data_IF_353620315899
#
_entry.id   IF_353620315899
#
_cell.length_a   1.000
_cell.length_b   1.000
_cell.length_c   1.000
_cell.angle_alpha   90.00
_cell.angle_beta   90.00
_cell.angle_gamma   90.00
#
_symmetry.space_group_name_H-M   'P 1'
#
loop_
_entity.id
_entity.type
_entity.pdbx_description
1 polymer ?
#
# COMPACT_ATOMS: atom_id res chain seq x y z
N UNK A 1 -38.02 -44.54 24.40
CA UNK A 1 -36.79 -45.35 23.35
C UNK A 1 -37.05 -44.92 22.29
N UNK A 2 -35.63 -44.33 22.18
CA UNK A 2 -34.12 -44.72 21.44
C UNK A 2 -34.67 -44.71 19.62
N UNK A 3 -34.40 -43.80 18.61
CA UNK A 3 -33.31 -44.44 17.47
C UNK A 3 -32.98 -43.28 17.36
N UNK A 4 -31.47 -42.82 18.12
CA UNK A 4 -30.11 -43.51 17.25
C UNK A 4 -29.79 -42.56 15.53
N UNK A 5 -29.16 -41.46 15.55
CA UNK A 5 -27.79 -41.20 15.02
C UNK A 5 -27.36 -41.97 14.01
N UNK A 6 -26.86 -41.40 12.85
CA UNK A 6 -25.51 -41.35 12.37
C UNK A 6 -25.29 -40.84 10.75
N UNK A 7 -24.93 -40.14 10.84
CA UNK A 7 -23.19 -39.91 9.11
C UNK A 7 -23.90 -39.62 8.20
N UNK A 8 -23.55 -38.74 7.03
CA UNK A 8 -22.19 -38.42 6.43
C UNK A 8 -22.26 -37.17 6.01
N UNK A 9 -21.35 -35.69 5.83
CA UNK A 9 -20.71 -35.67 4.82
C UNK A 9 -20.82 -35.82 3.52
N UNK A 10 -20.43 -34.45 2.56
CA UNK A 10 -19.91 -33.92 1.67
C UNK A 10 -20.73 -34.63 0.38
N UNK A 11 -21.44 -33.75 0.00
CA UNK A 11 -21.48 -33.55 -1.93
C UNK A 11 -21.41 -31.79 -2.12
N UNK A 12 -20.33 -31.09 -2.31
CA UNK A 12 -20.04 -30.55 -3.22
C UNK A 12 -21.06 -31.32 -4.46
N UNK A 13 -21.52 -30.36 -5.48
CA UNK A 13 -21.96 -30.20 -6.62
C UNK A 13 -22.54 -28.92 -7.42
N UNK A 14 -21.34 -27.72 -7.86
CA UNK A 14 -21.74 -27.09 -8.90
C UNK A 14 -23.07 -26.51 -9.11
N UNK A 15 -22.87 -25.16 -9.09
CA UNK A 15 -23.01 -23.62 -9.73
C UNK A 15 -22.46 -23.27 -10.22
N UNK A 16 -21.41 -23.67 -11.19
CA UNK A 16 -20.86 -22.91 -12.06
C UNK A 16 -22.19 -22.53 -13.45
N UNK A 17 -22.50 -21.37 -13.09
CA UNK A 17 -23.96 -20.82 -14.04
C UNK A 17 -22.89 -19.60 -14.32
N UNK A 18 -22.00 -19.36 -15.65
CA UNK A 18 -22.71 -18.53 -16.48
C UNK A 18 -21.45 -17.16 -16.40
N UNK A 19 -20.77 -16.77 -17.23
CA UNK A 19 -20.53 -15.85 -17.55
C UNK A 19 -21.49 -14.80 -18.49
N UNK A 20 -22.31 -14.03 -18.37
CA UNK A 20 -23.29 -13.09 -19.39
C UNK A 20 -24.23 -12.16 -18.67
N UNK A 21 -23.92 -11.13 -18.92
CA UNK A 21 -24.42 -9.51 -19.32
C UNK A 21 -25.33 -8.87 -17.92
N UNK A 22 -24.77 -7.82 -17.97
CA UNK A 22 -25.67 -6.52 -17.97
C UNK A 22 -25.81 -6.40 -16.14
N UNK A 23 -24.82 -5.55 -15.50
CA UNK A 23 -25.19 -5.11 -13.91
C UNK A 23 -25.49 -3.33 -14.09
N UNK A 24 -27.13 -2.88 -14.72
CA UNK A 24 -26.91 -1.24 -14.63
C UNK A 24 -27.26 -1.62 -13.53
N UNK A 25 -26.39 -0.34 -12.39
CA UNK A 25 -26.96 0.70 -11.61
C UNK A 25 -27.65 0.34 -10.14
N UNK A 26 -26.92 0.36 -9.21
CA UNK A 26 -27.03 1.21 -8.39
C UNK A 26 -26.37 1.36 -7.08
N UNK A 27 -25.77 2.63 -7.11
CA UNK A 27 -25.92 3.12 -5.59
C UNK A 27 -25.28 2.33 -4.68
N UNK A 28 -24.14 3.12 -4.28
CA UNK A 28 -23.89 3.44 -3.31
C UNK A 28 -22.10 4.76 -3.07
N UNK A 29 -22.60 5.53 -1.90
CA UNK A 29 -21.84 6.59 -2.42
C UNK A 29 -20.08 6.26 -1.86
N UNK A 30 -19.40 7.39 -2.38
CA UNK A 30 -17.99 7.19 -1.98
C UNK A 30 -17.43 7.32 -0.26
N UNK A 31 -17.61 6.12 -0.45
CA UNK A 31 -16.88 5.50 1.26
C UNK A 31 -15.40 5.44 1.20
N UNK A 32 -14.25 6.24 1.57
CA UNK A 32 -13.39 5.68 1.91
C UNK A 32 -12.66 4.61 2.26
N UNK A 33 -12.23 4.01 0.81
CA UNK A 33 -11.46 3.06 1.25
C UNK A 33 -9.85 3.33 2.06
N UNK A 34 -9.95 4.15 2.76
CA UNK A 34 -9.07 3.46 4.33
C UNK A 34 -8.94 2.48 4.93
N UNK A 35 -8.68 1.37 4.00
CA UNK A 35 -8.46 0.26 4.85
C UNK A 35 -6.92 0.26 5.20
N UNK A 36 -6.51 0.84 6.17
CA UNK A 36 -5.75 1.14 7.25
C UNK A 36 -4.86 -0.36 7.57
N UNK A 37 -4.24 -1.13 6.86
CA UNK A 37 -4.02 -2.08 7.14
C UNK A 37 -3.48 -2.48 8.49
N UNK A 38 -4.67 -3.70 9.22
CA UNK A 38 -4.16 -3.70 10.75
C UNK A 38 -3.06 -4.64 10.92
N UNK A 39 -2.51 -5.39 9.66
CA UNK A 39 -1.21 -6.11 9.50
C UNK A 39 0.23 -5.18 10.50
N UNK A 40 0.81 -5.87 10.82
CA UNK A 40 2.22 -5.21 11.76
C UNK A 40 3.19 -5.06 10.63
N UNK A 41 3.28 -5.84 9.31
CA UNK A 41 4.09 -5.36 8.21
C UNK A 41 3.44 -4.37 7.53
N UNK A 42 2.19 -3.57 7.63
CA UNK A 42 2.11 -2.12 6.63
C UNK A 42 1.94 -1.36 8.04
N UNK A 43 2.48 -1.11 8.97
CA UNK A 43 2.40 -0.43 9.99
C UNK A 43 3.72 0.89 9.43
N UNK A 44 3.92 1.17 8.14
CA UNK A 44 5.01 2.22 7.70
C UNK A 44 4.30 3.21 7.32
N UNK A 45 4.52 4.39 8.12
CA UNK A 45 3.54 5.60 7.90
C UNK A 45 3.79 6.18 6.51
N UNK A 46 5.26 5.64 5.84
CA UNK A 46 5.40 6.25 4.57
C UNK A 46 4.34 5.22 3.22
N UNK A 47 4.06 4.03 3.70
CA UNK A 47 3.66 3.38 2.49
C UNK A 47 2.13 3.66 3.03
N UNK A 48 1.75 4.27 4.06
CA UNK A 48 0.21 4.73 4.39
C UNK A 48 -0.20 6.35 4.11
N UNK A 49 0.96 6.99 4.44
CA UNK A 49 0.76 8.11 3.34
C UNK A 49 -0.30 7.90 2.08
N UNK A 50 -1.08 9.65 2.01
CA UNK A 50 -1.63 9.66 0.32
C UNK A 50 -0.19 10.02 -0.60
N UNK A 51 -0.77 9.63 -1.82
CA UNK A 51 0.23 9.90 -2.90
C UNK A 51 0.89 11.29 -2.69
N UNK A 52 -0.21 11.99 -2.13
CA UNK A 52 0.54 13.64 -2.32
C UNK A 52 1.42 14.01 -1.26
N UNK A 53 1.15 13.24 -0.28
CA UNK A 53 2.07 13.15 1.17
C UNK A 53 3.12 12.64 0.98
N UNK A 54 3.06 11.39 0.37
CA UNK A 54 4.38 10.43 0.13
C UNK A 54 5.29 11.47 -1.26
N UNK A 55 5.09 12.01 -1.90
CA UNK A 55 5.75 12.87 -2.93
C UNK A 55 6.33 13.97 -1.66
N UNK A 56 5.42 14.72 -1.40
CA UNK A 56 5.78 16.02 -0.44
C UNK A 56 6.76 15.13 0.55
N UNK A 57 6.69 13.81 1.24
CA UNK A 57 7.85 13.21 2.07
C UNK A 57 9.38 13.18 0.97
N UNK A 58 9.12 12.65 0.42
CA UNK A 58 10.12 12.11 -0.81
C UNK A 58 10.90 13.37 -1.45
N UNK A 59 9.99 14.17 -1.65
CA UNK A 59 10.45 15.38 -3.06
C UNK A 59 11.97 14.78 -3.62
N UNK A 60 13.15 15.30 -3.77
CA UNK A 60 14.09 15.56 -3.97
C UNK A 60 14.95 14.50 -3.55
N UNK A 61 14.81 14.15 -2.29
CA UNK A 61 15.25 13.14 -1.79
C UNK A 61 14.99 11.36 -2.93
N UNK A 62 13.78 11.66 -2.87
CA UNK A 62 13.28 10.47 -3.69
C UNK A 62 14.04 9.76 -4.62
N UNK A 63 14.91 10.54 -5.88
CA UNK A 63 15.80 10.33 -6.71
C UNK A 63 17.21 9.99 -5.79
N UNK A 64 17.36 11.04 -4.74
CA UNK A 64 18.73 11.08 -4.25
C UNK A 64 19.01 9.17 -3.96
N UNK A 65 17.83 8.34 -3.20
CA UNK A 65 17.71 7.15 -2.50
C UNK A 65 17.40 6.01 -3.46
N UNK A 66 16.22 6.78 -4.26
CA UNK A 66 15.62 5.29 -5.01
C UNK A 66 15.85 5.45 -6.45
N UNK A 67 16.54 6.57 -7.13
CA UNK A 67 16.49 6.61 -8.43
C UNK A 67 18.02 5.42 -8.82
N UNK A 68 18.16 5.45 -9.99
CA UNK A 68 19.04 4.70 -10.96
C UNK A 68 20.56 4.82 -10.09
N UNK A 69 20.93 5.77 -9.98
CA UNK A 69 22.25 5.97 -9.47
C UNK A 69 21.84 6.51 -8.23
N UNK A 70 22.71 6.15 -7.19
CA UNK A 70 22.54 6.38 -6.00
C UNK A 70 23.65 7.23 -5.36
N UNK A 71 23.02 7.90 -4.46
CA UNK A 71 24.02 8.99 -4.17
C UNK A 71 24.47 8.89 -2.97
N UNK A 72 25.93 9.42 -2.99
CA UNK A 72 26.76 9.30 -1.65
C UNK A 72 25.87 8.95 -0.37
N UNK A 73 26.70 8.36 0.23
CA UNK A 73 25.85 8.10 1.74
C UNK A 73 25.62 8.72 2.53
N UNK A 74 26.58 10.20 2.47
CA UNK A 74 26.61 11.62 3.14
C UNK A 74 24.86 12.14 2.47
N UNK A 75 24.81 11.93 1.26
CA UNK A 75 23.79 12.83 0.77
C UNK A 75 22.40 11.92 1.25
N UNK A 76 22.76 10.09 1.40
CA UNK A 76 21.72 9.39 1.53
C UNK A 76 20.79 9.80 3.05
N UNK A 77 22.00 9.74 4.21
CA UNK A 77 21.66 10.53 5.26
C UNK A 77 21.03 11.26 5.78
N UNK A 78 21.62 12.52 5.59
CA UNK A 78 20.88 13.94 4.86
C UNK A 78 19.41 13.91 4.31
N UNK A 79 19.07 12.93 3.39
CA UNK A 79 17.72 13.04 2.70
C UNK A 79 17.16 12.07 3.62
N UNK A 80 17.57 10.90 4.23
CA UNK A 80 16.48 10.33 5.68
C UNK A 80 15.99 11.50 6.19
N UNK A 81 17.01 11.95 7.34
CA UNK A 81 16.80 13.19 7.70
C UNK A 81 15.58 13.79 7.36
N UNK A 82 16.18 14.51 6.61
CA UNK A 82 15.26 15.48 5.83
C UNK A 82 13.44 15.03 5.56
N UNK A 83 13.79 13.73 4.72
CA UNK A 83 11.89 12.75 5.22
C UNK A 83 11.46 12.93 6.23
N UNK A 84 12.45 12.38 7.73
CA UNK A 84 11.72 12.08 8.52
C UNK A 84 10.85 13.40 9.12
N UNK A 85 11.97 14.72 9.06
CA UNK A 85 11.48 15.88 9.55
C UNK A 85 10.31 16.49 8.57
N UNK A 86 10.38 16.27 7.18
CA UNK A 86 8.58 16.15 6.48
C UNK A 86 7.82 15.12 6.76
N UNK A 87 8.03 14.04 7.15
CA UNK A 87 7.50 13.54 7.14
C UNK A 87 5.78 14.17 8.95
N UNK A 88 7.23 14.33 9.90
CA UNK A 88 6.63 14.74 11.34
C UNK A 88 6.45 16.01 11.42
N UNK A 89 6.17 16.90 10.08
CA UNK A 89 5.72 17.83 9.96
C UNK A 89 4.26 17.37 9.51
N UNK A 90 4.26 17.05 8.85
CA UNK A 90 2.58 15.92 8.47
C UNK A 90 2.30 15.13 9.19
N UNK A 91 2.53 14.94 10.54
CA UNK A 91 2.11 14.17 11.39
C UNK A 91 2.10 12.68 11.16
N UNK A 92 2.78 12.36 10.53
CA UNK A 92 3.24 11.06 10.22
C UNK A 92 4.54 10.80 10.83
N UNK A 93 4.37 9.66 11.51
CA UNK A 93 5.83 9.03 12.28
C UNK A 93 6.25 7.76 11.33
N UNK A 94 7.65 8.00 10.71
CA UNK A 94 8.31 6.75 10.15
C UNK A 94 10.30 7.10 10.69
N UNK A 95 10.42 6.08 10.70
CA UNK A 95 11.94 5.95 10.93
C UNK A 95 12.62 5.49 9.90
N UNK A 96 14.13 5.36 9.68
CA UNK A 96 15.35 4.71 8.61
C UNK A 96 14.98 3.76 8.33
N UNK A 97 14.35 2.88 9.18
CA UNK A 97 13.89 1.34 9.26
C UNK A 97 12.43 1.71 7.82
N UNK A 98 11.83 2.16 8.03
CA UNK A 98 10.39 2.70 7.29
C UNK A 98 10.80 3.12 5.87
N UNK A 99 12.46 3.83 6.06
CA UNK A 99 12.52 4.40 4.25
C UNK A 99 13.19 3.54 3.91
N UNK A 100 13.92 2.84 4.71
CA UNK A 100 15.13 1.23 3.79
C UNK A 100 13.73 0.15 3.10
N UNK A 101 12.67 0.42 3.64
CA UNK A 101 11.86 -0.85 2.91
C UNK A 101 11.36 -0.50 1.68
N UNK A 102 11.91 -2.21 0.62
CA UNK A 102 11.85 -2.20 -0.32
C UNK A 102 10.64 -1.56 -1.29
N UNK A 103 9.96 -2.07 -0.13
CA UNK A 103 7.91 -1.46 -1.05
C UNK A 103 8.12 0.36 -1.00
N UNK A 104 8.97 0.96 -0.24
CA UNK A 104 8.75 2.32 -0.36
C UNK A 104 9.33 2.83 -1.86
N UNK A 105 10.77 2.14 -2.10
CA UNK A 105 11.31 2.15 -3.05
C UNK A 105 10.63 1.65 -4.57
N UNK A 106 9.30 0.45 -4.40
CA UNK A 106 8.56 0.00 -5.16
C UNK A 106 7.42 1.32 -5.88
N UNK A 107 7.20 1.63 -4.42
CA UNK A 107 5.86 2.54 -4.52
C UNK A 107 6.84 4.03 -5.35
N UNK A 108 7.64 4.27 -5.28
CA UNK A 108 8.30 5.68 -5.64
C UNK A 108 8.17 5.24 -7.22
N UNK A 109 9.08 4.17 -7.68
CA UNK A 109 9.48 3.62 -8.87
C UNK A 109 7.37 3.86 -9.51
N UNK A 110 6.81 3.13 -8.72
CA UNK A 110 5.68 3.00 -9.70
C UNK A 110 5.04 4.57 -10.03
N UNK A 111 4.71 5.34 -9.00
CA UNK A 111 4.67 6.84 -9.46
C UNK A 111 4.88 7.42 -10.50
N UNK A 112 6.33 7.21 -10.66
CA UNK A 112 7.37 7.81 -11.77
C UNK A 112 7.24 7.68 -13.42
N UNK A 113 6.42 5.99 -13.17
CA UNK A 113 5.81 5.49 -14.58
C UNK A 113 4.54 5.93 -14.49
N UNK A 114 4.17 6.20 -13.43
CA UNK A 114 2.07 6.71 -13.99
C UNK A 114 2.39 8.14 -14.67
N UNK A 115 3.04 8.82 -13.83
CA UNK A 115 3.28 10.11 -13.84
C UNK A 115 4.11 10.38 -15.59
N UNK A 116 4.72 9.76 -15.86
CA UNK A 116 5.39 9.86 -17.29
C UNK A 116 4.69 9.40 -18.14
N UNK A 117 2.94 8.79 -18.27
CA UNK A 117 2.17 8.60 -18.82
C UNK A 117 1.22 9.81 -19.47
N UNK A 118 1.54 11.00 -18.89
CA UNK A 118 1.12 12.17 -18.92
C UNK A 118 1.58 12.91 -20.21
#
# INVERSE_FOLDING_TARGET
MHYLKFIIAAALLLNLSACGDKAENQSAGQQNAQTQSSDPRYQNGLLNANPQQFTEILADCGKLMFGEHVAPEEVQLKCRQDMIARAEKLGIKINEANIAEQLVKDRYNFMLREGSKK
#
